data_IF_626947103090
#
_entry.id   IF_626947103090
#
_cell.length_a   1.000
_cell.length_b   1.000
_cell.length_c   1.000
_cell.angle_alpha   90.00
_cell.angle_beta   90.00
_cell.angle_gamma   90.00
#
_symmetry.space_group_name_H-M   'P 1'
#
loop_
_entity.id
_entity.type
_entity.pdbx_description
1 polymer ?
#
# COMPACT_ATOMS: atom_id res chain seq x y z
N UNK A 1 4.42 -20.38 14.42
CA UNK A 1 3.61 -21.43 12.86
C UNK A 1 2.26 -20.80 12.63
N UNK A 2 2.09 -19.61 11.38
CA UNK A 2 1.19 -18.77 10.95
C UNK A 2 0.66 -19.51 9.57
N UNK A 3 -0.39 -20.24 9.72
CA UNK A 3 -0.47 -20.79 8.02
C UNK A 3 -0.43 -20.37 6.82
N UNK A 4 0.13 -20.95 6.00
CA UNK A 4 0.65 -20.55 4.60
C UNK A 4 -1.07 -20.77 3.75
N UNK A 5 -1.94 -19.73 4.16
CA UNK A 5 -3.24 -19.62 3.52
C UNK A 5 -2.62 -19.58 2.05
N UNK A 6 -2.92 -20.47 1.48
CA UNK A 6 -2.60 -20.60 0.02
C UNK A 6 -3.32 -19.39 -1.18
N UNK A 7 -2.14 -18.59 -1.46
CA UNK A 7 -2.56 -17.27 -2.04
C UNK A 7 -3.18 -18.45 -3.44
N UNK A 8 -4.07 -17.39 -3.51
CA UNK A 8 -4.62 -18.19 -4.83
C UNK A 8 -4.15 -17.51 -6.09
N UNK A 9 -3.79 -18.51 -7.02
CA UNK A 9 -3.15 -18.21 -8.19
C UNK A 9 -3.53 -17.12 -8.98
N UNK A 10 -4.20 -15.75 -8.89
CA UNK A 10 -4.62 -14.62 -9.48
C UNK A 10 -4.13 -13.66 -8.70
N UNK A 11 -3.26 -13.77 -7.20
CA UNK A 11 -2.98 -12.89 -6.45
C UNK A 11 -1.46 -11.57 -7.40
N UNK A 12 -2.00 -10.77 -7.12
CA UNK A 12 -0.99 -9.73 -7.78
C UNK A 12 -0.21 -9.25 -6.69
N UNK A 13 0.81 -9.09 -6.45
CA UNK A 13 1.58 -8.43 -5.36
C UNK A 13 2.34 -7.42 -5.27
N UNK A 14 3.03 -6.81 -4.57
CA UNK A 14 3.76 -5.84 -4.51
C UNK A 14 4.48 -5.39 -3.26
N UNK A 15 5.84 -5.09 -2.98
CA UNK A 15 6.12 -4.58 -1.96
C UNK A 15 6.83 -3.03 -2.30
N UNK A 16 6.30 -2.65 -1.23
CA UNK A 16 6.74 -0.71 -1.52
C UNK A 16 7.54 -0.66 -0.39
N UNK A 17 8.91 -0.25 -0.35
CA UNK A 17 9.93 0.18 0.54
C UNK A 17 9.94 1.84 0.99
N UNK A 18 9.40 1.73 1.95
CA UNK A 18 9.45 3.30 2.76
C UNK A 18 10.20 2.95 3.96
N UNK A 19 10.37 4.22 4.77
CA UNK A 19 11.05 4.80 5.79
C UNK A 19 10.29 5.38 6.69
N UNK A 20 10.28 4.91 8.27
CA UNK A 20 9.65 5.34 9.52
C UNK A 20 10.44 7.12 9.61
N UNK A 21 9.58 8.27 10.30
CA UNK A 21 10.16 9.13 10.50
C UNK A 21 11.55 9.50 11.10
N UNK A 22 12.11 8.14 11.92
CA UNK A 22 13.19 7.93 12.35
C UNK A 22 14.49 7.46 11.34
N UNK A 23 13.79 7.45 9.75
CA UNK A 23 14.63 6.76 8.72
C UNK A 23 15.12 5.43 8.68
N UNK A 24 14.18 4.61 9.62
CA UNK A 24 14.15 3.14 9.49
C UNK A 24 13.77 2.31 8.38
N UNK A 25 14.52 1.96 7.86
CA UNK A 25 13.86 1.14 6.31
C UNK A 25 12.81 0.28 6.40
N UNK A 26 11.15 0.38 6.01
CA UNK A 26 10.34 0.08 6.17
C UNK A 26 9.31 -1.03 4.76
N UNK A 27 8.44 -1.48 5.26
CA UNK A 27 7.74 -2.32 4.07
C UNK A 27 6.43 -2.35 3.92
N UNK A 28 5.62 -1.21 2.90
CA UNK A 28 4.20 -1.53 2.71
C UNK A 28 4.15 -2.63 1.62
N UNK A 29 3.10 -3.59 2.27
CA UNK A 29 2.34 -4.20 1.33
C UNK A 29 1.41 -4.52 0.18
N UNK A 30 1.48 -4.83 -0.83
CA UNK A 30 0.23 -4.31 -1.71
C UNK A 30 0.03 -5.58 -2.03
N UNK A 31 -1.46 -5.93 -1.63
CA UNK A 31 -2.31 -7.46 -2.56
C UNK A 31 -3.77 -7.37 -2.97
N UNK A 32 -3.33 -7.72 -4.47
CA UNK A 32 -5.12 -8.01 -4.81
C UNK A 32 -5.20 -9.30 -5.04
N UNK A 33 -6.65 -9.44 -4.02
CA UNK A 33 -7.06 -10.52 -3.67
C UNK A 33 -8.64 -10.75 -4.25
N UNK A 34 -9.29 -11.67 -4.38
CA UNK A 34 -10.68 -11.97 -4.52
C UNK A 34 -11.40 -10.55 -4.94
N UNK A 35 -11.20 -9.90 -6.04
CA UNK A 35 -11.25 -8.58 -6.43
C UNK A 35 -11.37 -7.19 -5.29
N UNK A 36 -10.28 -7.43 -4.21
CA UNK A 36 -10.12 -6.25 -3.38
C UNK A 36 -8.66 -6.16 -3.13
N UNK A 37 -8.38 -5.09 -2.91
CA UNK A 37 -6.90 -4.25 -2.46
C UNK A 37 -6.46 -4.50 -1.08
N UNK A 38 -5.50 -5.37 -0.77
CA UNK A 38 -5.11 -4.64 0.42
C UNK A 38 -3.90 -4.42 0.75
N UNK A 39 -3.90 -3.32 1.70
CA UNK A 39 -2.56 -2.29 1.90
C UNK A 39 -2.54 -3.33 3.71
N UNK A 40 -1.47 -3.62 3.67
CA UNK A 40 -0.40 -4.02 4.97
C UNK A 40 0.84 -2.77 5.20
N UNK A 41 0.49 -2.54 6.72
CA UNK A 41 1.10 -1.23 6.76
C UNK A 41 2.33 -2.28 7.61
N UNK A 42 3.85 -1.31 7.98
CA UNK A 42 4.81 -2.04 8.53
C UNK A 42 4.39 -2.44 10.04
N UNK A 43 3.52 -1.89 10.71
CA UNK A 43 2.86 -2.37 12.38
C UNK A 43 1.75 -3.25 11.43
N UNK A 44 1.87 -4.10 10.56
CA UNK A 44 0.71 -5.23 10.16
C UNK A 44 -0.97 -4.84 10.52
N UNK A 45 -0.98 -3.59 9.70
CA UNK A 45 -2.51 -3.21 9.86
C UNK A 45 -3.23 -3.28 8.47
N UNK A 46 -4.08 -3.81 8.16
CA UNK A 46 -4.88 -3.95 6.74
C UNK A 46 -5.96 -2.89 6.50
N UNK A 47 -5.65 -2.59 5.45
CA UNK A 47 -6.36 -1.21 4.88
C UNK A 47 -7.00 -2.24 3.76
N UNK A 48 -8.30 -2.39 3.66
CA UNK A 48 -9.25 -3.50 2.54
C UNK A 48 -9.70 -2.17 1.87
N UNK A 49 -9.20 -1.98 0.60
CA UNK A 49 -10.32 -1.40 -0.74
C UNK A 49 -10.75 -2.06 -1.24
N UNK A 50 -12.14 -1.26 -2.63
CA UNK A 50 -12.28 -2.02 -3.61
C UNK A 50 -11.64 -1.18 -4.75
N UNK A 51 -12.01 -1.92 -6.03
CA UNK A 51 -11.14 -1.13 -6.91
C UNK A 51 -11.62 0.09 -7.26
N UNK A 52 -12.36 0.73 -7.10
CA UNK A 52 -12.93 1.77 -7.52
C UNK A 52 -12.42 2.85 -6.29
N UNK A 53 -12.31 2.46 -4.95
CA UNK A 53 -11.48 3.04 -3.99
C UNK A 53 -9.79 2.88 -4.15
N UNK A 54 -9.72 2.23 -4.84
CA UNK A 54 -7.65 2.36 -4.93
C UNK A 54 -7.85 3.16 -6.20
N UNK A 55 -8.48 3.15 -7.23
CA UNK A 55 -8.57 4.10 -8.50
C UNK A 55 -8.75 5.67 -7.85
N UNK A 56 -9.66 6.20 -6.94
CA UNK A 56 -9.66 7.21 -6.66
C UNK A 56 -8.85 7.64 -5.72
N UNK A 57 -8.55 6.75 -4.69
CA UNK A 57 -7.33 7.36 -3.90
C UNK A 57 -5.49 7.50 -4.72
N UNK A 58 -5.62 7.16 -5.69
CA UNK A 58 -4.37 7.16 -6.45
C UNK A 58 -4.60 8.52 -7.37
N UNK A 59 -5.96 8.49 -7.76
CA UNK A 59 -6.44 10.21 -8.38
C UNK A 59 -5.67 11.60 -7.43
N UNK A 60 -6.57 10.71 -6.22
CA UNK A 60 -6.52 12.01 -4.84
C UNK A 60 -5.35 12.39 -4.25
N UNK A 61 -4.24 10.74 -4.30
CA UNK A 61 -2.86 11.46 -3.92
C UNK A 61 -1.71 12.35 -5.23
N UNK A 62 -2.33 11.61 -6.57
CA UNK A 62 -1.42 12.39 -7.57
C UNK A 62 -1.81 13.85 -7.24
N UNK A 63 -3.08 14.22 -7.17
CA UNK A 63 -3.67 15.74 -6.96
C UNK A 63 -3.19 16.28 -5.72
N UNK A 64 -3.15 15.99 -4.79
CA UNK A 64 -2.03 16.27 -3.68
C UNK A 64 -0.71 16.51 -4.16
N UNK A 65 -0.09 15.34 -4.48
CA UNK A 65 1.48 15.66 -4.73
C UNK A 65 1.53 16.90 -5.97
N UNK A 66 0.67 17.39 -6.16
CA UNK A 66 1.11 18.49 -7.06
C UNK A 66 0.95 19.85 -6.23
N UNK A 67 0.42 20.17 -5.30
CA UNK A 67 -0.08 20.86 -4.49
C UNK A 67 1.08 20.98 -3.27
N UNK A 68 1.87 19.95 -3.39
CA UNK A 68 2.97 20.01 -1.97
C UNK A 68 3.77 20.54 -2.60
N UNK A 69 4.73 21.11 -1.73
CA UNK A 69 6.10 21.87 -2.20
C UNK A 69 7.48 21.18 -2.17
N UNK A 70 8.17 20.83 -3.52
CA UNK A 70 9.18 19.73 -3.40
C UNK A 70 10.22 19.90 -2.08
N UNK A 71 10.39 20.92 -1.78
CA UNK A 71 11.30 21.45 -0.28
C UNK A 71 10.72 20.47 1.47
N UNK A 72 9.28 20.36 0.82
CA UNK A 72 8.67 19.38 1.77
C UNK A 72 9.34 18.09 2.06
N UNK A 73 9.50 17.50 1.13
CA UNK A 73 10.40 16.39 1.19
C UNK A 73 12.23 15.92 1.84
N UNK A 74 12.26 17.11 1.84
CA UNK A 74 13.96 17.14 1.85
C UNK A 74 14.75 17.18 3.51
#
# INVERSE_FOLDING_TARGET
MLATDEIPANTAGCVLPCSDEQGSDRELTLVFAGRRMVLTTPDGLDVVLTPLQVERLRAALRDLLLDVDPGDYL
#
